data_IF_450803543893
#
_entry.id   IF_450803543893
#
_cell.length_a   1.000
_cell.length_b   1.000
_cell.length_c   1.000
_cell.angle_alpha   90.00
_cell.angle_beta   90.00
_cell.angle_gamma   90.00
#
_symmetry.space_group_name_H-M   'P 1'
#
loop_
_entity.id
_entity.type
_entity.pdbx_description
1 polymer ?
#
# COMPACT_ATOMS: atom_id res chain seq x y z
N UNK A 1 12.36 2.79 11.29
CA UNK A 1 11.53 0.89 12.03
C UNK A 1 11.53 0.54 10.11
N UNK A 2 10.77 -1.04 10.06
CA UNK A 2 10.55 -1.67 9.31
C UNK A 2 8.56 -1.58 9.08
N UNK A 3 7.64 -1.41 8.53
CA UNK A 3 6.47 -1.21 8.46
C UNK A 3 5.33 -1.54 6.98
N UNK A 4 4.48 -3.23 7.15
CA UNK A 4 3.85 -3.56 6.30
C UNK A 4 2.80 -2.77 6.21
N UNK A 5 2.23 -2.59 5.20
CA UNK A 5 1.11 -2.17 4.68
C UNK A 5 0.23 -3.22 3.62
N UNK A 6 -0.79 -3.89 4.14
CA UNK A 6 -1.84 -5.10 3.44
C UNK A 6 -2.78 -4.19 3.50
N UNK A 7 -3.31 -4.67 1.80
CA UNK A 7 -4.06 -4.15 1.26
C UNK A 7 -4.71 -4.98 0.00
N UNK A 8 -6.30 -5.38 -0.08
CA UNK A 8 -6.59 -6.47 -1.09
C UNK A 8 -5.79 -6.09 -2.27
N UNK A 9 -5.63 -5.50 -3.13
CA UNK A 9 -4.93 -5.19 -4.71
C UNK A 9 -4.39 -3.62 -4.22
N UNK A 10 -3.06 -3.59 -5.20
CA UNK A 10 -2.50 -2.44 -5.17
C UNK A 10 -1.68 -1.63 -6.43
N UNK A 11 -1.50 -0.63 -7.07
CA UNK A 11 -1.15 -0.27 -8.59
C UNK A 11 -1.12 0.78 -8.94
N UNK A 12 -0.96 1.49 -9.64
CA UNK A 12 -0.91 3.39 -10.52
C UNK A 12 -2.74 2.91 -10.61
N UNK A 13 -3.22 1.77 -11.66
CA UNK A 13 -4.51 1.83 -11.79
C UNK A 13 -5.47 1.05 -11.10
N UNK A 14 -4.97 1.44 -9.73
CA UNK A 14 -6.53 0.39 -9.15
C UNK A 14 -7.06 1.55 -8.28
N UNK A 15 -8.12 1.52 -8.85
CA UNK A 15 -9.15 3.11 -8.31
C UNK A 15 -9.86 2.69 -7.19
N UNK A 16 -9.74 1.90 -6.45
CA UNK A 16 -10.92 1.25 -5.29
C UNK A 16 -10.70 2.11 -3.62
N UNK A 17 -11.73 2.82 -3.47
CA UNK A 17 -11.36 3.85 -2.35
C UNK A 17 -9.87 3.43 -1.22
N UNK A 18 -10.07 1.99 -1.05
CA UNK A 18 -9.00 1.14 0.34
C UNK A 18 -7.92 1.04 -0.39
N UNK A 19 -7.39 0.85 -1.38
CA UNK A 19 -6.62 0.68 -2.02
C UNK A 19 -5.29 2.13 -2.57
N UNK A 20 -6.46 3.09 -2.73
CA UNK A 20 -6.18 4.60 -3.16
C UNK A 20 -5.37 5.16 -1.69
N UNK A 21 -6.26 4.80 -0.55
CA UNK A 21 -5.82 5.33 0.65
C UNK A 21 -4.61 4.93 0.86
N UNK A 22 -4.57 3.58 0.68
CA UNK A 22 -3.36 2.98 1.43
C UNK A 22 -2.56 2.95 0.16
N UNK A 23 -1.87 3.35 -1.05
CA UNK A 23 -1.38 3.95 -1.38
C UNK A 23 -0.83 5.57 -0.78
N UNK A 24 -0.96 6.52 -0.80
CA UNK A 24 -1.19 7.86 -0.49
C UNK A 24 -0.53 7.28 1.30
N UNK A 25 -0.92 6.63 1.79
CA UNK A 25 0.13 6.55 3.61
C UNK A 25 1.09 5.83 3.14
N UNK A 26 1.03 4.56 2.16
CA UNK A 26 2.06 4.07 2.08
C UNK A 26 3.39 4.84 1.43
N UNK A 27 2.88 5.98 0.43
CA UNK A 27 3.89 6.72 -0.36
C UNK A 27 4.54 7.66 1.15
N UNK A 28 3.67 8.48 1.84
CA UNK A 28 3.91 8.92 2.95
C UNK A 28 4.83 8.74 3.98
N UNK A 29 4.89 7.06 4.25
CA UNK A 29 5.76 6.64 5.27
C UNK A 29 7.18 6.55 4.43
N UNK A 30 7.02 6.42 2.82
CA UNK A 30 8.19 5.40 2.83
C UNK A 30 9.67 6.44 3.07
N UNK A 31 9.34 8.13 2.95
CA UNK A 31 9.84 9.45 3.34
C UNK A 31 10.73 9.29 4.93
N UNK A 32 10.00 8.16 5.63
CA UNK A 32 11.05 8.31 7.16
C UNK A 32 10.91 6.72 7.09
N UNK A 33 10.44 5.56 6.30
CA UNK A 33 10.23 4.34 7.49
C UNK A 33 10.74 3.31 5.83
N UNK A 34 11.50 2.23 6.37
CA UNK A 34 11.18 0.82 5.42
C UNK A 34 10.06 0.53 5.18
N UNK A 35 9.29 0.50 3.85
CA UNK A 35 7.57 0.19 3.94
C UNK A 35 7.86 -0.83 2.92
N UNK A 36 7.14 -2.21 3.20
CA UNK A 36 6.65 -2.89 2.01
C UNK A 36 5.26 -3.02 2.04
N UNK A 37 4.83 -3.28 0.75
CA UNK A 37 3.23 -3.25 0.64
C UNK A 37 3.05 -5.11 0.31
N UNK A 38 1.87 -5.44 0.82
CA UNK A 38 1.42 -6.76 0.81
C UNK A 38 -0.27 -6.59 0.08
N UNK A 39 -0.16 -7.39 -0.91
CA UNK A 39 -1.30 -7.43 -1.47
C UNK A 39 -1.97 -9.03 -1.45
N UNK A 40 -3.00 -9.32 -1.66
CA UNK A 40 -3.56 -10.65 -1.44
C UNK A 40 -3.42 -11.65 -2.83
N UNK A 41 -3.29 -12.83 -2.72
CA UNK A 41 -3.40 -13.51 -4.00
C UNK A 41 -4.60 -13.74 -4.69
N UNK A 42 -5.74 -13.17 -4.12
CA UNK A 42 -7.19 -13.50 -4.67
C UNK A 42 -7.55 -12.82 -5.72
N UNK A 43 -7.67 -12.54 -6.96
CA UNK A 43 -7.77 -11.74 -8.01
C UNK A 43 -9.12 -11.05 -7.75
#
# INVERSE_FOLDING_TARGET
>A
MKLAVVVQRYGADINGGAELHARYIADRLAGTHDVEVLTSCAH
#
